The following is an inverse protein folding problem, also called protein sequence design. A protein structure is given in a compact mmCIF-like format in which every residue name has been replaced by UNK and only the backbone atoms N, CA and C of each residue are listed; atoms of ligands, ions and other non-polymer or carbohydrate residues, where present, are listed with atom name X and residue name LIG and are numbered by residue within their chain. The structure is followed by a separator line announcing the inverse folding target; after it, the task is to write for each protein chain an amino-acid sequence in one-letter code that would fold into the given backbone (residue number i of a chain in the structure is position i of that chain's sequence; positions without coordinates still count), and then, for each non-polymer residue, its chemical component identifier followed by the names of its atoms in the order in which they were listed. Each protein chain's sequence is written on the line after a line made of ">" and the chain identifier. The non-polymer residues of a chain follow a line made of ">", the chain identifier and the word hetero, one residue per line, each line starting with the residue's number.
data_IF_423433279285
#
_entry.id   IF_423433279285
#
_cell.length_a   1.000
_cell.length_b   1.000
_cell.length_c   1.000
_cell.angle_alpha   90.00
_cell.angle_beta   90.00
_cell.angle_gamma   90.00
#
_symmetry.space_group_name_H-M   'P 1'
#
loop_
_entity.id
_entity.type
_entity.pdbx_description
1 polymer ?
#
# COMPACT_ATOMS: atom_id res chain seq x y z
N UNK A 1 22.17 26.09 4.55
CA UNK A 1 22.51 24.95 4.36
C UNK A 1 24.37 24.93 4.60
N UNK A 2 24.70 23.58 4.67
CA UNK A 2 25.98 23.22 5.53
C UNK A 2 26.78 23.66 4.84
N UNK A 3 28.08 24.63 4.95
CA UNK A 3 29.63 24.35 4.24
C UNK A 3 29.91 23.79 3.56
N UNK A 4 29.96 22.30 4.77
CA UNK A 4 31.13 21.17 3.78
C UNK A 4 29.93 20.34 3.34
N UNK A 5 31.19 20.14 2.04
CA UNK A 5 30.54 19.51 1.24
C UNK A 5 29.86 17.62 1.36
N UNK A 6 30.87 17.43 2.49
CA UNK A 6 30.43 16.08 3.29
C UNK A 6 28.48 15.85 3.76
N UNK A 7 28.81 17.24 4.50
CA UNK A 7 27.66 17.65 4.98
C UNK A 7 26.15 17.36 4.21
N UNK A 8 26.55 18.15 3.16
CA UNK A 8 25.21 18.06 2.03
C UNK A 8 25.09 16.93 1.74
N UNK A 9 26.17 16.55 1.48
CA UNK A 9 26.01 14.88 0.71
C UNK A 9 25.01 13.85 1.19
N UNK A 10 25.44 14.23 2.88
CA UNK A 10 24.84 13.06 3.87
C UNK A 10 23.53 13.59 3.78
N UNK A 11 22.78 15.08 4.26
CA UNK A 11 21.65 15.50 3.83
C UNK A 11 21.06 14.96 2.70
N UNK A 12 21.41 15.14 1.58
CA UNK A 12 21.06 14.56 0.56
C UNK A 12 20.22 13.04 -0.05
N UNK A 13 21.59 12.37 0.79
CA UNK A 13 21.68 10.48 1.12
C UNK A 13 20.08 11.09 2.14
N UNK A 14 20.10 11.08 2.85
CA UNK A 14 18.66 10.94 4.30
C UNK A 14 17.68 11.40 3.25
N UNK A 15 17.21 12.52 2.41
CA UNK A 15 16.25 13.49 1.96
C UNK A 15 15.82 12.65 0.96
N UNK A 16 16.91 11.67 0.08
CA UNK A 16 16.75 10.55 -1.27
C UNK A 16 16.03 9.41 -0.21
N UNK A 17 17.04 8.84 0.53
CA UNK A 17 16.26 7.67 0.75
C UNK A 17 14.69 7.96 1.45
N UNK A 18 14.61 8.72 2.29
CA UNK A 18 13.26 8.94 2.76
C UNK A 18 12.50 9.46 2.28
N UNK A 19 12.83 9.87 0.69
CA UNK A 19 11.44 10.47 -0.32
C UNK A 19 11.23 9.85 -2.02
N UNK A 20 12.50 9.54 -1.86
CA UNK A 20 12.73 8.85 -3.46
C UNK A 20 12.72 7.27 -3.80
N UNK A 21 13.24 6.55 -2.73
CA UNK A 21 13.62 5.66 -2.78
C UNK A 21 12.39 4.40 -1.80
N UNK A 22 11.51 3.53 -3.11
CA UNK A 22 11.05 2.49 -2.45
C UNK A 22 10.95 1.48 -3.74
N UNK A 23 10.71 0.20 -2.52
CA UNK A 23 10.95 -1.23 -3.22
C UNK A 23 9.84 -2.07 -2.21
N UNK A 24 9.76 -2.97 -3.01
CA UNK A 24 8.53 -4.23 -2.78
C UNK A 24 9.51 -5.78 -2.93
N UNK A 25 9.63 -6.21 -1.83
CA UNK A 25 10.82 -7.77 -2.13
C UNK A 25 9.63 -8.93 -1.34
N UNK A 26 9.75 -9.51 -1.94
CA UNK A 26 8.66 -10.92 -1.32
C UNK A 26 9.61 -11.91 0.01
N UNK A 27 10.71 -11.64 0.16
CA UNK A 27 12.03 -12.33 0.99
C UNK A 27 11.46 -11.14 2.27
N UNK A 28 10.76 -11.37 3.49
CA UNK A 28 10.76 -10.22 4.03
C UNK A 28 12.09 -9.85 4.92
N UNK A 29 13.45 -10.68 5.03
CA UNK A 29 14.45 -10.70 4.95
C UNK A 29 15.51 -9.60 4.20
N UNK A 30 14.77 -9.61 3.21
CA UNK A 30 15.65 -8.93 1.95
C UNK A 30 15.16 -6.96 2.06
N UNK A 31 14.00 -7.16 2.40
CA UNK A 31 13.40 -5.63 2.95
C UNK A 31 13.93 -5.25 3.78
N UNK A 32 14.27 -6.07 5.02
CA UNK A 32 15.06 -5.39 5.93
C UNK A 32 16.87 -5.10 5.75
N UNK A 33 17.40 -6.55 5.14
CA UNK A 33 18.32 -6.01 4.83
C UNK A 33 19.09 -4.95 4.56
N UNK A 34 18.06 -4.52 3.06
CA UNK A 34 18.01 -3.39 2.36
C UNK A 34 17.58 -2.06 3.23
N UNK A 35 16.56 -1.79 4.14
CA UNK A 35 16.98 -0.84 5.00
C UNK A 35 18.12 -0.45 5.96
N UNK A 36 18.89 -1.79 6.51
CA UNK A 36 19.74 -1.70 7.34
C UNK A 36 21.34 -1.27 6.31
N UNK A 37 20.96 -1.35 4.93
CA UNK A 37 22.14 -1.00 3.75
C UNK A 37 21.79 0.34 3.86
N UNK A 38 20.60 0.61 3.69
CA UNK A 38 20.40 2.39 3.49
C UNK A 38 20.87 2.92 4.61
N UNK A 39 20.22 2.62 6.06
CA UNK A 39 20.73 3.40 6.98
C UNK A 39 22.44 3.59 7.26
N UNK A 40 22.88 2.69 6.60
CA UNK A 40 24.87 2.60 6.82
C UNK A 40 25.28 3.63 6.24
N UNK A 41 24.75 4.25 4.63
CA UNK A 41 25.18 5.15 4.18
C UNK A 41 24.59 6.49 4.35
N UNK A 42 23.12 6.55 5.34
CA UNK A 42 22.49 7.45 6.07
C UNK A 42 23.09 8.10 6.92
N UNK A 43 23.78 7.52 7.92
CA UNK A 43 23.98 7.53 9.21
C UNK A 43 24.54 8.87 9.66
N UNK A 44 23.91 9.74 10.69
CA UNK A 44 24.71 11.05 10.88
C UNK A 44 24.54 10.92 12.05
N UNK A 45 25.49 11.63 12.75
CA UNK A 45 26.07 11.42 14.02
C UNK A 45 25.12 12.56 15.16
N UNK A 46 24.13 11.73 16.16
CA UNK A 46 23.35 12.44 17.08
C UNK A 46 22.04 12.90 16.54
N UNK A 47 21.51 12.11 15.37
CA UNK A 47 20.34 11.90 14.59
C UNK A 47 20.15 10.31 14.76
N UNK A 48 18.46 9.85 14.58
CA UNK A 48 18.29 8.20 14.90
C UNK A 48 18.15 8.39 12.93
N UNK A 49 17.93 6.59 12.99
CA UNK A 49 17.72 6.34 11.44
C UNK A 49 16.48 6.89 10.75
N UNK A 50 16.36 7.10 9.60
CA UNK A 50 15.49 7.54 8.76
C UNK A 50 14.46 6.43 9.07
N UNK A 51 12.56 6.80 8.55
CA UNK A 51 11.82 5.73 8.51
C UNK A 51 11.60 5.28 7.69
N UNK A 52 11.52 3.97 7.08
CA UNK A 52 11.72 3.42 5.91
C UNK A 52 10.45 2.34 5.52
N UNK A 53 9.76 1.93 6.34
CA UNK A 53 8.95 0.88 6.45
C UNK A 53 7.75 1.64 5.91
N UNK A 54 7.18 2.87 5.36
CA UNK A 54 6.66 3.47 4.45
C UNK A 54 6.85 3.28 2.73
N UNK A 55 7.97 3.07 2.98
CA UNK A 55 8.89 3.09 1.33
C UNK A 55 9.26 1.50 0.91
N UNK A 56 9.61 1.47 2.01
CA UNK A 56 10.45 -0.59 1.76
C UNK A 56 9.00 -1.75 2.12
N UNK A 57 8.86 -2.52 1.29
CA UNK A 57 7.46 -3.45 1.84
C UNK A 57 7.86 -4.80 1.53
N UNK A 58 7.31 -5.69 2.52
CA UNK A 58 7.41 -7.49 2.07
C UNK A 58 6.23 -6.66 1.30
N UNK A 59 6.06 -7.79 0.05
CA UNK A 59 4.83 -8.14 -0.95
C UNK A 59 5.63 -8.92 -2.31
N UNK A 60 4.60 -8.57 -2.97
CA UNK A 60 4.58 -9.16 -4.15
C UNK A 60 4.63 -8.09 -5.57
N UNK A 61 5.78 -7.50 -6.14
CA UNK A 61 5.58 -6.19 -7.35
C UNK A 61 5.39 -6.70 -8.51
N UNK A 62 4.77 -8.27 -8.62
CA UNK A 62 4.38 -8.80 -10.10
C UNK A 62 2.68 -8.90 -10.26
N UNK A 63 2.49 -9.08 -8.48
CA UNK A 63 0.69 -9.37 -8.82
C UNK A 63 0.03 -8.00 -7.77
N UNK A 64 -1.34 -7.38 -8.21
CA UNK A 64 -1.90 -6.79 -7.47
C UNK A 64 -2.52 -6.18 -8.62
N UNK A 65 -3.09 -4.34 -8.05
CA UNK A 65 -3.71 -3.83 -8.61
C UNK A 65 -2.26 -2.08 -9.15
N UNK A 66 -2.44 -2.12 -10.17
CA UNK A 66 -1.76 -0.97 -10.50
C UNK A 66 -2.55 1.02 -10.65
N UNK A 67 -3.86 0.66 -10.59
CA UNK A 67 -4.96 1.59 -11.09
C UNK A 67 -5.82 1.70 -10.00
N UNK A 68 -6.80 2.64 -9.20
CA UNK A 68 -7.80 2.67 -8.50
C UNK A 68 -8.95 2.34 -9.02
N UNK A 69 -9.01 2.96 -10.60
CA UNK A 69 -10.17 2.63 -11.44
C UNK A 69 -10.56 0.89 -11.80
N UNK A 70 -9.24 -0.18 -11.35
CA UNK A 70 -9.71 -1.25 -11.53
C UNK A 70 -10.24 -1.83 -10.22
N UNK A 71 -10.00 -1.19 -9.37
CA UNK A 71 -11.11 -1.55 -7.82
C UNK A 71 -12.31 -0.54 -7.94
N UNK A 72 -12.64 0.25 -8.07
CA UNK A 72 -13.81 0.96 -8.28
C UNK A 72 -14.55 0.52 -9.14
N UNK A 73 -14.01 -0.30 -10.73
CA UNK A 73 -14.99 -0.80 -11.47
C UNK A 73 -15.11 -2.43 -11.07
N UNK A 74 -14.06 -3.39 -10.33
CA UNK A 74 -13.80 -4.15 -10.26
C UNK A 74 -13.21 -5.13 -11.85
N UNK A 75 -12.64 -4.65 -12.28
CA UNK A 75 -12.31 -4.96 -13.81
C UNK A 75 -10.85 -5.02 -13.81
N UNK A 76 -10.21 -6.03 -14.13
CA UNK A 76 -8.81 -5.89 -14.19
C UNK A 76 -7.86 -4.85 -15.78
N UNK A 77 -8.83 -5.11 -16.85
CA UNK A 77 -8.55 -4.05 -17.95
C UNK A 77 -9.05 -3.01 -18.06
N UNK A 78 -8.18 -1.72 -17.24
CA UNK A 78 -8.90 -0.55 -17.15
C UNK A 78 -9.19 0.07 -18.02
N UNK A 79 -8.69 -0.10 -19.42
CA UNK A 79 -8.80 0.57 -20.24
C UNK A 79 -10.46 0.41 -21.16
N UNK A 80 -11.09 0.12 -20.68
CA UNK A 80 -12.43 0.56 -21.59
C UNK A 80 -13.13 1.54 -20.59
N UNK A 81 -13.01 2.74 -21.24
CA UNK A 81 -13.22 4.04 -21.10
C UNK A 81 -15.14 3.60 -20.73
N UNK A 82 -15.96 2.68 -21.16
CA UNK A 82 -17.29 2.88 -21.16
C UNK A 82 -18.02 2.02 -19.68
N UNK A 83 -17.41 1.58 -19.31
CA UNK A 83 -17.64 0.59 -17.89
C UNK A 83 -17.99 1.51 -16.98
N UNK A 84 -19.20 1.70 -16.19
CA UNK A 84 -19.85 2.11 -15.14
C UNK A 84 -19.29 1.82 -14.04
N UNK A 85 -19.07 2.68 -12.76
CA UNK A 85 -18.65 2.55 -11.54
C UNK A 85 -19.20 1.95 -10.95
N UNK A 86 -18.90 0.97 -10.15
CA UNK A 86 -19.35 -0.57 -9.07
C UNK A 86 -20.33 0.54 -8.10
N UNK A 87 -21.20 0.25 -7.42
CA UNK A 87 -21.87 1.09 -6.25
C UNK A 87 -20.64 1.34 -5.43
N UNK A 88 -19.93 0.79 -4.74
CA UNK A 88 -18.98 1.04 -3.82
C UNK A 88 -17.79 1.60 -3.95
N UNK A 89 -17.62 2.14 -6.09
CA UNK A 89 -16.33 2.58 -6.44
C UNK A 89 -16.21 4.52 -5.48
N UNK A 90 -17.04 5.01 -5.09
CA UNK A 90 -16.91 6.35 -4.32
C UNK A 90 -16.43 6.22 -2.94
N UNK A 91 -16.89 4.69 -2.35
CA UNK A 91 -16.37 4.60 -1.10
C UNK A 91 -14.72 4.04 -0.98
N UNK A 92 -14.00 3.24 -2.19
CA UNK A 92 -12.92 3.29 -2.03
C UNK A 92 -12.02 4.28 -2.46
N UNK A 93 -12.58 5.10 -3.46
CA UNK A 93 -12.18 6.52 -3.22
C UNK A 93 -11.98 7.09 -2.57
N UNK A 94 -13.12 7.48 -1.48
CA UNK A 94 -13.07 7.88 -0.81
C UNK A 94 -12.28 7.26 0.56
N UNK A 95 -11.73 6.43 0.96
CA UNK A 95 -11.19 5.75 1.13
C UNK A 95 -9.44 6.03 1.06
N UNK A 96 -9.28 5.58 -0.26
CA UNK A 96 -7.86 5.98 -0.86
C UNK A 96 -7.49 7.24 -0.57
N UNK A 97 -8.31 8.74 -0.81
CA UNK A 97 -8.13 9.78 -0.19
C UNK A 97 -7.96 10.62 1.33
N UNK A 98 -8.81 9.59 2.25
CA UNK A 98 -8.19 9.41 3.34
C UNK A 98 -6.60 8.81 3.56
N UNK A 99 -6.33 8.20 3.35
CA UNK A 99 -5.06 7.36 3.58
C UNK A 99 -3.74 8.11 2.55
N UNK A 100 -4.11 9.06 1.13
CA UNK A 100 -3.08 9.63 0.88
C UNK A 100 -2.88 10.45 1.82
N UNK A 101 -3.80 11.06 2.37
CA UNK A 101 -3.74 12.36 3.40
C UNK A 101 -2.32 12.22 4.27
N UNK A 102 -2.64 10.83 5.44
CA UNK A 102 -1.70 10.25 5.95
C UNK A 102 -0.54 9.98 5.66
N UNK A 103 -0.47 9.41 4.22
CA UNK A 103 0.95 9.34 3.96
C UNK A 103 1.69 10.55 3.55
N UNK A 104 0.65 11.55 2.44
CA UNK A 104 1.14 12.83 2.87
C UNK A 104 1.95 13.42 3.60
N UNK A 105 1.37 13.37 5.31
CA UNK A 105 1.50 13.56 6.70
C UNK A 105 2.98 12.94 7.24
N UNK A 106 2.82 11.35 6.64
CA UNK A 106 4.44 11.33 6.97
C UNK A 106 5.27 11.87 6.52
N UNK A 107 5.44 12.43 5.51
CA UNK A 107 6.40 12.90 4.00
C UNK A 107 6.65 14.08 4.70
N UNK A 108 5.62 14.76 5.45
CA UNK A 108 5.96 16.35 5.71
C UNK A 108 6.46 16.33 7.02
N UNK A 109 6.71 15.18 7.90
CA UNK A 109 7.54 14.97 9.07
C UNK A 109 8.95 14.83 8.78
N UNK A 110 9.80 16.06 9.23
CA UNK A 110 11.08 15.64 9.85
C UNK A 110 11.96 15.22 10.56
N UNK A 111 12.62 14.68 10.32
CA UNK A 111 13.09 13.68 11.56
C UNK A 111 14.00 14.06 12.28
N UNK A 112 13.94 14.86 13.36
CA UNK A 112 15.01 15.05 14.14
C UNK A 112 15.49 13.96 15.29
N UNK A 113 14.16 13.42 16.01
CA UNK A 113 14.73 12.62 17.15
C UNK A 113 13.69 11.78 16.98
N UNK A 114 13.68 10.75 18.01
CA UNK A 114 13.05 9.03 18.06
C UNK A 114 11.27 9.08 18.10
N UNK A 115 11.17 10.27 18.50
CA UNK A 115 9.97 10.56 18.52
C UNK A 115 9.30 11.40 17.51
N UNK A 116 9.96 11.83 16.22
CA UNK A 116 9.79 11.91 15.31
C UNK A 116 9.58 10.69 14.25
N UNK A 117 10.41 9.61 14.26
CA UNK A 117 10.26 7.92 14.03
C UNK A 117 9.05 7.09 14.31
N UNK A 118 8.85 7.59 16.01
CA UNK A 118 7.39 6.67 16.48
C UNK A 118 6.68 7.32 15.95
N UNK A 119 5.97 9.13 16.04
CA UNK A 119 4.55 9.28 14.99
C UNK A 119 4.45 9.05 13.95
N UNK A 120 5.33 8.85 12.81
CA UNK A 120 5.79 8.16 11.41
C UNK A 120 5.32 7.16 11.54
N UNK A 121 5.67 6.36 12.23
CA UNK A 121 5.53 4.67 12.90
C UNK A 121 3.68 4.57 13.13
N UNK A 122 3.23 5.31 13.82
CA UNK A 122 2.15 5.67 14.31
C UNK A 122 0.84 5.64 13.46
N UNK A 123 1.36 6.99 12.58
CA UNK A 123 0.72 7.22 11.29
C UNK A 123 1.09 6.11 10.24
N UNK A 124 1.61 5.40 9.95
CA UNK A 124 1.70 4.41 8.92
C UNK A 124 0.88 3.34 9.17
N UNK A 125 0.63 3.42 10.44
CA UNK A 125 -0.21 1.75 11.11
C UNK A 125 -1.28 2.23 10.95
N UNK A 126 -2.05 3.79 11.42
CA UNK A 126 -3.32 4.43 11.03
C UNK A 126 -3.79 3.71 9.88
N UNK A 127 -2.57 4.47 8.95
CA UNK A 127 -2.74 4.64 7.35
C UNK A 127 -2.92 3.18 6.93
N UNK A 128 -2.57 2.07 7.54
CA UNK A 128 -3.06 0.46 6.78
C UNK A 128 -3.38 0.10 7.33
N UNK A 129 -4.49 0.28 8.25
CA UNK A 129 -5.34 0.11 9.30
C UNK A 129 -6.75 0.92 8.39
N UNK A 130 -7.10 1.65 8.43
CA UNK A 130 -8.23 2.51 7.47
C UNK A 130 -8.27 1.42 6.11
N UNK A 131 -6.65 1.10 5.61
CA UNK A 131 -6.93 0.82 3.63
C UNK A 131 -7.12 -0.54 4.05
N UNK A 132 -6.96 -1.51 5.33
CA UNK A 132 -7.00 -2.90 4.92
C UNK A 132 -8.28 -3.32 4.06
N UNK A 133 -9.53 -2.70 3.89
CA UNK A 133 -10.91 -3.73 3.49
C UNK A 133 -10.41 -3.21 1.80
N UNK A 134 -10.02 -2.20 1.70
CA UNK A 134 -9.92 -1.92 0.06
C UNK A 134 -8.81 -3.02 -0.19
N UNK A 135 -7.28 -2.98 0.37
CA UNK A 135 -6.57 -3.95 -0.08
C UNK A 135 -6.88 -5.71 0.10
N UNK A 136 -8.24 -5.84 0.81
CA UNK A 136 -9.19 -7.19 0.96
C UNK A 136 -9.61 -7.32 -0.04
N UNK A 137 -10.55 -6.37 -0.40
CA UNK A 137 -11.24 -6.44 -2.27
C UNK A 137 -9.78 -6.50 -3.39
N UNK A 138 -8.85 -6.02 -2.93
CA UNK A 138 -7.67 -5.95 -4.29
C UNK A 138 -7.21 -7.15 -4.34
N UNK A 139 -7.15 -8.25 -3.23
CA UNK A 139 -6.31 -9.24 -2.93
C UNK A 139 -7.67 -10.10 -3.72
N UNK A 140 -9.35 -10.25 -3.14
CA UNK A 140 -10.21 -11.49 -3.59
C UNK A 140 -10.42 -10.55 -5.44
N UNK A 141 -10.42 -9.66 -5.58
CA UNK A 141 -10.02 -9.44 -7.56
C UNK A 141 -8.93 -9.78 -7.79
N UNK A 142 -7.68 -9.69 -7.68
CA UNK A 142 -6.12 -10.41 -8.05
C UNK A 142 -6.67 -11.62 -7.51
N UNK A 143 -7.46 -12.44 -6.99
CA UNK A 143 -7.54 -14.15 -6.95
C UNK A 143 -8.76 -14.65 -7.36
N UNK A 144 -9.50 -14.05 -8.24
CA UNK A 144 -10.97 -14.25 -9.52
C UNK A 144 -9.95 -13.86 -10.48
N UNK A 145 -9.46 -13.04 -10.86
CA UNK A 145 -8.62 -13.09 -12.10
C UNK A 145 -7.63 -14.01 -12.75
N UNK A 146 -6.76 -14.23 -11.20
CA UNK A 146 -6.05 -15.59 -11.77
C UNK A 146 -6.37 -16.98 -11.96
N UNK A 147 -7.72 -17.25 -10.71
CA UNK A 147 -8.56 -18.21 -11.18
C UNK A 147 -8.96 -18.64 -12.42
N UNK A 148 -9.66 -17.38 -13.27
CA UNK A 148 -10.10 -17.30 -14.03
C UNK A 148 -9.86 -17.02 -15.44
N UNK A 149 -8.37 -16.62 -15.57
CA UNK A 149 -7.78 -15.76 -16.29
C UNK A 149 -8.09 -16.32 -17.83
N UNK A 150 -8.55 -17.53 -17.76
CA UNK A 150 -8.41 -17.97 -19.45
C UNK A 150 -9.77 -17.99 -19.94
N UNK A 151 -11.19 -17.44 -19.41
CA UNK A 151 -12.36 -17.39 -19.50
C UNK A 151 -13.35 -16.29 -18.81
N UNK A 152 -13.15 -14.79 -19.50
CA UNK A 152 -13.50 -13.90 -19.23
C UNK A 152 -14.54 -13.99 -18.45
N UNK A 153 -16.07 -14.73 -19.38
CA UNK A 153 -17.09 -14.70 -19.20
C UNK A 153 -17.47 -15.07 -17.83
N UNK A 154 -16.26 -16.38 -17.01
CA UNK A 154 -16.68 -16.71 -15.55
C UNK A 154 -15.96 -15.44 -14.64
N UNK A 155 -14.89 -15.11 -15.38
CA UNK A 155 -14.80 -13.92 -14.74
C UNK A 155 -15.33 -12.59 -14.63
N UNK A 156 -16.13 -12.34 -15.10
CA UNK A 156 -17.22 -11.26 -15.26
C UNK A 156 -18.09 -11.83 -13.92
N UNK A 157 -18.53 -12.68 -14.27
CA UNK A 157 -19.84 -13.24 -13.36
C UNK A 157 -18.86 -13.50 -11.77
N UNK A 158 -18.09 -13.90 -11.57
CA UNK A 158 -17.48 -14.22 -10.66
C UNK A 158 -16.87 -12.59 -9.65
N UNK A 159 -16.42 -11.73 -10.77
CA UNK A 159 -16.59 -10.28 -10.18
C UNK A 159 -18.18 -9.80 -10.18
N UNK A 160 -18.78 -9.94 -10.66
CA UNK A 160 -20.57 -8.87 -10.06
C UNK A 160 -20.54 -9.97 -8.53
N UNK A 161 -20.34 -11.13 -8.31
CA UNK A 161 -20.71 -11.76 -6.80
C UNK A 161 -20.05 -10.61 -6.32
N UNK A 162 -18.51 -11.24 -6.05
CA UNK A 162 -17.56 -10.10 -5.20
C UNK A 162 -18.04 -8.98 -5.46
N UNK A 163 -18.92 -7.91 -6.58
CA UNK A 163 -19.78 -6.49 -6.01
C UNK A 163 -20.03 -6.68 -4.75
N UNK A 164 -21.13 -7.20 -5.21
CA UNK A 164 -22.13 -7.71 -4.05
C UNK A 164 -21.53 -7.96 -2.67
N UNK A 165 -20.81 -8.68 -2.50
CA UNK A 165 -19.65 -9.15 -1.12
C UNK A 165 -18.84 -8.08 -0.39
N UNK A 166 -18.22 -7.16 -1.45
CA UNK A 166 -17.84 -6.51 -1.54
C UNK A 166 -18.49 -4.95 -1.00
N UNK A 167 -19.60 -4.80 -1.52
CA UNK A 167 -21.12 -4.31 -0.74
C UNK A 167 -21.27 -4.11 0.31
N UNK A 168 -21.70 -5.51 0.74
CA UNK A 168 -21.72 -6.11 2.02
C UNK A 168 -20.93 -5.37 3.12
N UNK A 169 -19.78 -5.77 2.81
CA UNK A 169 -18.87 -5.21 3.48
C UNK A 169 -18.80 -4.31 4.02
N UNK A 170 -18.84 -3.00 2.60
CA UNK A 170 -19.05 -1.76 3.30
C UNK A 170 -19.85 -1.10 4.22
N UNK A 171 -20.72 -2.02 3.84
CA UNK A 171 -22.17 -2.02 4.76
C UNK A 171 -22.46 -2.28 6.25
N UNK A 172 -21.04 -2.85 6.57
CA UNK A 172 -20.79 -3.75 8.20
C UNK A 172 -22.26 -4.91 7.94
N UNK A 173 -22.42 -5.80 6.78
CA UNK A 173 -22.83 -7.04 6.75
C UNK A 173 -21.86 -8.18 6.77
N UNK A 174 -22.01 -9.14 8.45
CA UNK A 174 -21.39 -9.85 8.96
C UNK A 174 -20.98 -10.88 8.14
N UNK A 175 -21.86 -11.38 6.97
CA UNK A 175 -21.53 -12.77 5.88
C UNK A 175 -19.74 -12.20 5.56
N UNK A 176 -19.69 -11.23 5.59
CA UNK A 176 -17.91 -11.27 4.67
C UNK A 176 -17.27 -11.82 5.98
N UNK A 177 -17.09 -11.34 6.95
CA UNK A 177 -15.91 -12.47 8.06
C UNK A 177 -15.04 -13.74 7.57
N UNK A 178 -16.49 -14.34 7.15
CA UNK A 178 -16.47 -16.36 6.86
C UNK A 178 -15.44 -16.20 5.47
N UNK A 179 -15.62 -15.23 4.49
CA UNK A 179 -14.75 -15.29 3.42
C UNK A 179 -13.17 -14.72 3.72
N UNK A 180 -13.36 -13.79 4.82
CA UNK A 180 -11.51 -13.61 5.34
C UNK A 180 -10.64 -14.83 6.11
N UNK A 181 -11.43 -15.53 6.70
CA UNK A 181 -11.20 -16.49 7.14
C UNK A 181 -11.10 -18.36 6.21
N UNK A 182 -11.26 -17.71 4.49
CA UNK A 182 -10.60 -18.65 3.45
C UNK A 182 -9.54 -17.99 2.79
N UNK A 183 -9.06 -16.92 3.46
CA UNK A 183 -7.43 -16.35 2.28
C UNK A 183 -6.33 -17.02 2.87
N UNK A 184 -5.71 -18.12 1.88
CA UNK A 184 -4.67 -18.76 2.71
C UNK A 184 -2.94 -17.70 3.11
N UNK A 185 -3.43 -16.69 2.64
CA UNK A 185 -1.83 -15.62 3.16
C UNK A 185 -2.72 -15.51 4.69
N UNK A 186 -1.79 -16.16 5.46
CA UNK A 186 -1.36 -16.04 6.78
C UNK A 186 -0.36 -16.10 6.77
N UNK A 187 1.02 -15.11 6.43
CA UNK A 187 2.20 -15.62 6.35
C UNK A 187 2.46 -15.16 7.90
#
# INVERSE_FOLDING_TARGET
>A
MPRQADDRLLIARRVVAEKCLYGVDLNPMAVELAKLSIWLITLSKGRPFGFLDHNLRHGDSLLGTYNIEQLKKLNFNAEEENQQLRIFGDLIEKKVAEVLRLRKKIRGIAIIDIYDVKEKARIDQEARERIKNVELVANAMVGEVLRFNSNNRVLEKALDTLSTEVWDMFNGNKKWLIISSKSPMKD
#
